data_IF_812261835410
#
_entry.id   IF_812261835410
#
_cell.length_a   1.000
_cell.length_b   1.000
_cell.length_c   1.000
_cell.angle_alpha   90.00
_cell.angle_beta   90.00
_cell.angle_gamma   90.00
#
_symmetry.space_group_name_H-M   'P 1'
#
loop_
_entity.id
_entity.type
_entity.pdbx_description
1 polymer ?
#
# COMPACT_ATOMS: atom_id res chain seq x y z
N UNK A 1 3.27 -10.00 -6.99
CA UNK A 1 2.81 -9.08 -6.48
C UNK A 1 3.89 -8.06 -6.08
N UNK A 2 3.32 -6.34 -5.40
CA UNK A 2 4.42 -5.41 -5.23
C UNK A 2 5.62 -5.46 -4.23
N UNK A 3 6.79 -5.00 -4.84
CA UNK A 3 7.58 -5.27 -3.92
C UNK A 3 8.55 -4.14 -2.95
N UNK A 4 8.12 -2.79 -3.36
CA UNK A 4 8.58 -1.81 -2.32
C UNK A 4 7.08 -1.04 -2.63
N UNK A 5 7.14 0.47 -2.46
CA UNK A 5 6.28 1.40 -2.07
C UNK A 5 5.61 2.05 -3.56
N UNK A 6 7.06 2.25 -4.74
CA UNK A 6 6.74 2.85 -5.79
C UNK A 6 5.73 1.61 -6.80
N UNK A 7 6.04 0.83 -6.44
CA UNK A 7 4.59 -0.56 -7.43
C UNK A 7 3.20 -0.26 -6.97
N UNK A 8 2.71 1.02 -5.42
CA UNK A 8 1.68 0.99 -5.02
C UNK A 8 0.98 2.34 -4.89
N UNK A 9 2.50 3.11 -5.46
CA UNK A 9 1.94 4.41 -5.19
C UNK A 9 2.16 5.13 -6.47
N UNK A 10 2.99 4.91 -7.22
CA UNK A 10 2.68 5.31 -9.47
C UNK A 10 1.49 4.58 -9.80
N UNK A 11 0.43 5.53 -9.91
CA UNK A 11 -0.78 4.84 -10.99
C UNK A 11 0.10 4.26 -12.15
N UNK A 12 -0.63 3.09 -12.45
CA UNK A 12 -0.39 2.13 -13.60
C UNK A 12 1.19 1.32 -13.82
N UNK A 13 1.83 1.47 -12.85
CA UNK A 13 3.11 1.52 -12.50
C UNK A 13 3.17 -0.62 -12.81
N UNK A 14 2.41 -1.25 -12.41
CA UNK A 14 1.79 -2.74 -11.96
C UNK A 14 0.85 -3.11 -12.79
N UNK A 15 1.07 -3.98 -13.79
CA UNK A 15 -0.06 -4.55 -14.85
C UNK A 15 -0.63 -6.14 -14.30
N UNK A 16 -1.66 -6.85 -14.60
CA UNK A 16 -2.14 -8.14 -14.84
C UNK A 16 -3.93 -8.15 -15.51
N UNK A 17 -4.30 -9.26 -15.26
CA UNK A 17 -5.79 -9.32 -16.37
C UNK A 17 -6.69 -9.17 -15.15
N UNK A 18 -7.88 -8.40 -15.81
CA UNK A 18 -9.08 -8.23 -15.23
C UNK A 18 -9.56 -9.43 -15.25
N UNK A 19 -10.60 -9.75 -13.83
CA UNK A 19 -11.27 -10.93 -14.06
C UNK A 19 -12.53 -10.72 -14.22
N UNK A 20 -13.21 -9.65 -14.85
CA UNK A 20 -14.83 -9.28 -14.92
C UNK A 20 -14.80 -9.40 -15.97
N UNK A 21 -15.62 -10.11 -16.48
CA UNK A 21 -15.86 -10.13 -17.83
C UNK A 21 -16.42 -9.28 -19.11
N UNK A 22 -15.55 -9.48 -19.87
CA UNK A 22 -15.61 -8.22 -20.58
C UNK A 22 -14.87 -7.08 -20.64
N UNK A 23 -13.67 -7.11 -19.26
CA UNK A 23 -12.45 -6.24 -19.23
C UNK A 23 -11.51 -6.18 -19.78
N UNK A 24 -11.26 -5.06 -20.74
CA UNK A 24 -9.64 -5.34 -21.42
C UNK A 24 -8.53 -4.61 -20.45
N UNK A 25 -9.05 -4.26 -18.90
CA UNK A 25 -8.08 -3.67 -18.11
C UNK A 25 -7.04 -4.44 -17.59
N UNK A 26 -5.74 -4.05 -17.89
CA UNK A 26 -4.18 -4.47 -17.34
C UNK A 26 -3.80 -3.78 -16.42
N UNK A 27 -4.26 -2.61 -15.87
CA UNK A 27 -2.84 -1.91 -15.17
C UNK A 27 -3.79 -1.66 -14.34
N UNK A 28 -3.18 -1.71 -12.97
CA UNK A 28 -3.27 -2.16 -11.38
C UNK A 28 -3.33 -1.10 -10.62
N UNK A 29 -4.67 -0.56 -10.34
CA UNK A 29 -4.68 0.52 -8.45
C UNK A 29 -4.67 0.04 -7.51
N UNK A 30 -3.80 0.45 -6.55
CA UNK A 30 -3.85 0.05 -5.24
C UNK A 30 -4.72 1.34 -4.58
N UNK A 31 -5.19 1.26 -3.67
CA UNK A 31 -5.93 2.20 -2.77
C UNK A 31 -5.73 1.28 -1.31
N UNK A 32 -4.97 1.80 -0.38
CA UNK A 32 -5.85 1.59 1.60
C UNK A 32 -6.33 1.84 2.01
N UNK A 33 -6.77 1.00 3.20
CA UNK A 33 -8.05 1.00 3.99
C UNK A 33 -7.25 1.03 5.78
N UNK A 34 -8.10 1.68 6.22
CA UNK A 34 -7.78 1.45 7.90
C UNK A 34 -8.25 0.38 8.12
N UNK A 35 -7.05 -0.79 8.99
CA UNK A 35 -7.07 -1.72 9.64
C UNK A 35 -7.45 -2.14 10.88
N UNK A 36 -8.12 -1.04 11.20
CA UNK A 36 -8.40 -0.89 13.21
C UNK A 36 -10.13 -1.46 13.46
N UNK A 37 -11.03 -1.13 12.07
CA UNK A 37 -11.79 -1.79 12.14
C UNK A 37 -12.57 -2.05 10.28
N UNK A 38 -13.86 -2.86 10.71
CA UNK A 38 -14.63 -3.27 9.81
C UNK A 38 -14.61 -2.09 8.66
N UNK A 39 -14.05 -1.92 7.34
CA UNK A 39 -14.44 -0.72 6.11
C UNK A 39 -15.61 -1.54 5.38
N UNK A 40 -16.19 -0.77 4.37
CA UNK A 40 -16.44 -0.27 3.17
C UNK A 40 -15.94 -0.57 2.39
N UNK A 41 -16.17 -1.30 0.61
CA UNK A 41 -14.87 -0.57 -0.29
C UNK A 41 -14.24 0.44 -0.85
N UNK A 42 -15.24 1.70 -0.78
CA UNK A 42 -15.07 3.22 -0.45
C UNK A 42 -14.63 3.78 -0.04
N UNK A 43 -14.35 2.74 1.58
CA UNK A 43 -13.90 4.02 2.33
C UNK A 43 -11.93 3.53 2.20
N UNK A 44 -11.27 5.12 1.71
CA UNK A 44 -9.76 4.43 1.41
C UNK A 44 -9.02 5.77 2.07
N UNK A 45 -7.83 5.36 3.01
CA UNK A 45 -7.07 5.92 3.84
C UNK A 45 -5.95 6.27 2.89
N UNK A 46 -5.37 7.53 3.60
CA UNK A 46 -3.89 7.76 2.50
C UNK A 46 -2.75 6.71 3.61
N UNK A 47 -1.89 6.35 2.77
CA UNK A 47 -0.76 5.44 2.77
C UNK A 47 0.19 6.90 3.47
N UNK A 48 1.12 6.20 4.88
CA UNK A 48 2.13 6.84 5.32
C UNK A 48 3.36 6.15 4.86
N UNK A 49 3.61 6.28 3.58
CA UNK A 49 4.93 5.67 3.19
C UNK A 49 6.30 5.49 3.69
N UNK A 50 6.32 6.65 4.85
CA UNK A 50 7.99 6.88 5.31
C UNK A 50 7.51 6.06 6.59
N UNK A 51 6.50 5.86 7.51
CA UNK A 51 5.97 5.22 8.97
C UNK A 51 6.49 3.39 8.54
N UNK A 52 7.46 2.96 9.08
CA UNK A 52 7.91 1.60 9.04
C UNK A 52 7.59 0.66 10.08
N UNK A 53 7.56 0.02 10.37
CA UNK A 53 8.12 -1.37 11.36
C UNK A 53 9.53 -1.07 11.59
N UNK A 54 9.71 -1.01 13.08
CA UNK A 54 11.16 -0.91 13.14
C UNK A 54 11.50 -3.05 13.52
N UNK A 55 11.42 -3.42 12.10
CA UNK A 55 11.85 -4.89 12.24
C UNK A 55 13.29 -4.99 12.70
N UNK A 56 14.19 -3.94 12.66
CA UNK A 56 15.66 -4.02 12.37
C UNK A 56 16.09 -3.40 14.45
N UNK A 57 15.38 -2.93 14.88
CA UNK A 57 15.65 -2.26 16.47
C UNK A 57 16.44 -1.01 15.86
N UNK A 58 16.34 -0.53 15.19
CA UNK A 58 17.13 0.64 15.30
C UNK A 58 16.52 1.66 16.47
N UNK A 59 18.06 2.44 17.18
CA UNK A 59 17.40 3.52 17.53
C UNK A 59 16.90 4.84 17.03
N UNK A 60 16.00 5.56 18.36
CA UNK A 60 15.62 6.71 17.81
C UNK A 60 16.59 7.84 17.54
N UNK A 61 16.93 8.67 16.27
CA UNK A 61 17.71 9.76 16.62
C UNK A 61 17.45 10.64 17.75
N UNK A 62 16.96 10.77 18.18
CA UNK A 62 16.62 11.85 19.13
C UNK A 62 16.80 11.40 20.37
N UNK A 63 15.82 10.21 20.88
CA UNK A 63 15.83 9.57 22.51
C UNK A 63 16.56 8.48 22.50
N UNK A 64 17.42 7.86 21.30
CA UNK A 64 18.10 6.95 21.59
C UNK A 64 17.09 5.62 22.09
N UNK A 65 15.86 5.77 21.92
CA UNK A 65 15.09 4.06 22.24
C UNK A 65 14.88 3.12 21.68
N UNK A 66 14.57 2.33 21.57
CA UNK A 66 14.07 1.15 20.61
C UNK A 66 12.83 0.73 20.59
#
# INVERSE_FOLDING_TARGET
GPSCWDDVLIPNRMTGECQSANCPGTAAEFFFKCGAHPTSDKETSVALNLITTNSRDITCITCTDI
#
